data_IF_796342574794
#
_entry.id   IF_796342574794
#
_cell.length_a   1.000
_cell.length_b   1.000
_cell.length_c   1.000
_cell.angle_alpha   90.00
_cell.angle_beta   90.00
_cell.angle_gamma   90.00
#
_symmetry.space_group_name_H-M   'P 1'
#
loop_
_entity.id
_entity.type
_entity.pdbx_description
1 polymer ?
#
# COMPACT_ATOMS: atom_id res chain seq x y z
N UNK A 1 -17.50 -37.46 -30.88
CA UNK A 1 -18.20 -35.88 -31.10
C UNK A 1 -18.17 -35.71 -29.82
N UNK A 2 -16.92 -35.18 -28.94
CA UNK A 2 -17.24 -33.94 -27.61
C UNK A 2 -19.15 -33.76 -27.57
N UNK A 3 -19.91 -34.33 -27.18
CA UNK A 3 -20.72 -33.50 -26.61
C UNK A 3 -21.25 -31.64 -25.98
N UNK A 4 -21.86 -31.22 -27.10
CA UNK A 4 -21.82 -29.75 -26.91
C UNK A 4 -21.97 -29.46 -25.37
N UNK A 5 -22.86 -30.23 -24.17
CA UNK A 5 -23.03 -30.13 -23.02
C UNK A 5 -21.31 -30.01 -21.93
N UNK A 6 -20.59 -30.99 -22.67
CA UNK A 6 -19.10 -31.24 -22.10
C UNK A 6 -18.24 -30.22 -21.88
N UNK A 7 -18.54 -29.07 -23.50
CA UNK A 7 -17.47 -28.61 -23.25
C UNK A 7 -18.38 -27.28 -22.45
N UNK A 8 -19.28 -26.84 -22.27
CA UNK A 8 -20.15 -26.07 -21.82
C UNK A 8 -19.70 -25.90 -20.17
N UNK A 9 -19.73 -27.08 -19.66
CA UNK A 9 -19.20 -27.68 -18.23
C UNK A 9 -18.02 -26.73 -18.15
N UNK A 10 -17.08 -27.38 -19.32
CA UNK A 10 -15.78 -27.04 -19.21
C UNK A 10 -15.46 -25.97 -18.95
N UNK A 11 -16.00 -24.93 -19.77
CA UNK A 11 -16.08 -23.44 -19.78
C UNK A 11 -16.64 -22.90 -18.74
N UNK A 12 -17.39 -23.43 -17.97
CA UNK A 12 -17.65 -23.12 -16.69
C UNK A 12 -16.76 -23.33 -15.72
N UNK A 13 -16.50 -24.37 -15.87
CA UNK A 13 -15.11 -25.09 -14.96
C UNK A 13 -13.53 -23.65 -14.71
N UNK A 14 -13.54 -23.44 -15.86
CA UNK A 14 -12.33 -22.58 -16.68
C UNK A 14 -12.86 -21.09 -16.21
N UNK A 15 -14.01 -20.54 -16.24
CA UNK A 15 -14.28 -19.31 -15.80
C UNK A 15 -13.90 -19.41 -14.50
N UNK A 16 -14.35 -19.90 -13.32
CA UNK A 16 -14.25 -20.19 -11.83
C UNK A 16 -12.88 -20.00 -11.77
N UNK A 17 -11.93 -21.01 -12.27
CA UNK A 17 -10.31 -21.16 -12.07
C UNK A 17 -9.70 -19.79 -12.65
N UNK A 18 -10.24 -19.16 -13.57
CA UNK A 18 -9.67 -17.84 -13.99
C UNK A 18 -9.99 -16.84 -13.08
N UNK A 19 -11.10 -16.50 -12.21
CA UNK A 19 -11.66 -15.28 -11.51
C UNK A 19 -10.55 -15.76 -10.27
N UNK A 20 -10.40 -16.99 -9.97
CA UNK A 20 -9.93 -17.53 -8.75
C UNK A 20 -8.52 -17.14 -9.01
N UNK A 21 -7.81 -17.34 -9.84
CA UNK A 21 -6.07 -17.18 -10.28
C UNK A 21 -6.36 -15.55 -10.37
N UNK A 22 -7.32 -14.62 -10.95
CA UNK A 22 -7.21 -13.61 -11.23
C UNK A 22 -7.57 -13.00 -9.86
N UNK A 23 -8.33 -13.79 -8.84
CA UNK A 23 -8.66 -12.48 -7.45
C UNK A 23 -7.27 -13.11 -6.25
N UNK A 24 -5.95 -14.06 -7.06
CA UNK A 24 -5.07 -14.52 -6.27
C UNK A 24 -3.86 -13.43 -6.95
N UNK A 25 -3.67 -12.97 -7.97
CA UNK A 25 -2.67 -12.10 -9.32
C UNK A 25 -2.96 -10.98 -8.85
N UNK A 26 -4.39 -10.32 -8.72
CA UNK A 26 -5.22 -9.28 -8.33
C UNK A 26 -4.97 -8.94 -7.00
N UNK A 27 -4.83 -10.13 -6.20
CA UNK A 27 -4.39 -9.33 -5.01
C UNK A 27 -3.29 -8.95 -4.58
N UNK A 28 -3.21 -7.61 -4.94
CA UNK A 28 -1.76 -6.81 -4.62
C UNK A 28 -0.67 -7.24 -4.12
N UNK A 29 0.86 -7.42 -4.31
CA UNK A 29 1.60 -8.69 -3.71
C UNK A 29 1.87 -7.21 -2.48
N UNK A 30 1.44 -6.36 -2.40
CA UNK A 30 1.29 -5.42 -1.26
C UNK A 30 1.24 -5.85 0.16
N UNK A 31 0.88 -6.99 0.46
CA UNK A 31 0.90 -7.52 2.12
C UNK A 31 2.19 -7.22 3.08
N UNK A 32 3.21 -7.18 1.87
CA UNK A 32 4.64 -6.56 3.01
C UNK A 32 4.89 -5.00 2.67
N UNK A 33 4.90 -4.38 1.64
CA UNK A 33 4.79 -3.15 1.76
C UNK A 33 3.90 -2.33 1.73
N UNK A 34 2.66 -2.49 2.40
CA UNK A 34 1.48 -1.56 2.34
C UNK A 34 1.66 -1.72 4.36
N UNK A 35 1.87 -2.96 4.75
CA UNK A 35 2.65 -3.01 5.66
C UNK A 35 3.29 -2.38 6.44
N UNK A 36 4.55 -2.44 5.89
CA UNK A 36 5.87 -1.27 6.05
C UNK A 36 5.29 -0.35 6.08
N UNK A 37 4.52 0.43 5.07
CA UNK A 37 4.34 1.75 4.75
C UNK A 37 3.57 2.26 5.82
N UNK A 38 2.79 1.45 6.20
CA UNK A 38 1.83 1.64 7.89
C UNK A 38 2.25 1.84 8.67
N UNK A 39 3.56 0.68 8.95
CA UNK A 39 3.99 0.92 10.45
C UNK A 39 5.18 2.32 10.46
N UNK A 40 5.56 2.32 9.51
CA UNK A 40 6.45 3.55 9.21
C UNK A 40 5.84 4.69 9.38
N UNK A 41 4.37 4.84 9.08
CA UNK A 41 3.53 6.04 9.15
C UNK A 41 3.14 6.27 10.54
N UNK A 42 2.51 5.18 11.33
CA UNK A 42 2.04 5.26 12.89
C UNK A 42 3.72 6.15 13.45
N UNK A 43 4.55 5.33 13.14
CA UNK A 43 5.82 5.76 13.95
C UNK A 43 6.52 7.14 13.49
N UNK A 44 6.53 7.57 11.99
CA UNK A 44 6.40 9.07 11.89
C UNK A 44 5.59 10.24 12.73
N UNK A 45 3.98 9.39 12.73
CA UNK A 45 3.39 10.54 13.26
C UNK A 45 3.30 10.35 14.79
N UNK A 46 3.51 9.32 15.61
CA UNK A 46 4.85 9.35 16.94
C UNK A 46 5.79 10.70 17.35
N UNK A 47 6.88 10.44 15.86
CA UNK A 47 7.99 11.37 16.03
C UNK A 47 7.31 12.72 15.50
N UNK A 48 6.92 13.05 14.87
CA UNK A 48 6.57 14.38 14.61
C UNK A 48 5.66 15.01 16.09
N UNK A 49 4.49 14.55 16.64
CA UNK A 49 4.26 14.92 17.59
C UNK A 49 5.33 15.05 18.76
N UNK A 50 5.65 13.92 19.08
CA UNK A 50 7.44 14.42 20.05
C UNK A 50 8.24 15.35 19.86
N UNK A 51 8.43 15.45 18.69
CA UNK A 51 9.65 16.40 18.06
C UNK A 51 9.39 17.62 17.40
N UNK A 52 8.04 17.95 17.34
CA UNK A 52 7.30 19.29 16.23
C UNK A 52 7.69 19.65 15.31
N UNK A 53 8.71 18.48 14.60
CA UNK A 53 9.42 18.83 13.20
C UNK A 53 8.75 17.60 12.40
N UNK A 54 8.36 18.38 11.14
CA UNK A 54 8.17 17.55 10.17
C UNK A 54 8.91 17.89 8.92
N UNK A 55 9.68 17.09 8.69
CA UNK A 55 10.48 17.84 7.58
C UNK A 55 10.88 16.27 6.21
N UNK A 56 10.93 16.07 5.06
CA UNK A 56 11.59 15.23 4.38
C UNK A 56 12.96 14.50 4.65
N UNK A 57 13.81 15.26 5.60
CA UNK A 57 15.17 14.89 5.88
C UNK A 57 14.61 14.55 6.97
N UNK A 58 14.55 15.26 8.13
CA UNK A 58 14.39 14.63 9.39
C UNK A 58 13.08 13.25 9.59
N UNK A 59 12.07 12.95 8.64
CA UNK A 59 11.90 11.42 8.84
C UNK A 59 12.80 10.62 8.00
N UNK A 60 13.28 11.05 7.18
CA UNK A 60 14.82 9.96 6.73
C UNK A 60 15.24 9.94 7.19
N UNK A 61 16.11 10.50 7.95
CA UNK A 61 17.17 10.45 9.47
C UNK A 61 16.92 9.26 10.56
N UNK A 62 15.52 9.60 10.78
CA UNK A 62 14.76 9.16 11.82
C UNK A 62 14.16 7.75 11.84
N UNK A 63 13.41 7.44 10.41
CA UNK A 63 13.91 5.96 10.07
C UNK A 63 14.27 5.38 9.08
N UNK A 64 15.11 5.56 8.59
CA UNK A 64 16.33 5.27 7.87
C UNK A 64 15.32 4.31 6.37
N UNK A 65 15.00 5.71 5.68
CA UNK A 65 14.06 5.37 4.98
C UNK A 65 14.91 6.20 4.13
N UNK A 66 14.36 5.67 2.71
CA UNK A 66 14.53 6.50 1.17
C UNK A 66 13.66 8.27 0.86
N UNK A 67 14.55 9.14 0.06
CA UNK A 67 13.45 10.53 0.03
C UNK A 67 12.62 10.05 -0.61
N UNK A 68 12.08 9.00 -0.90
CA UNK A 68 10.93 8.58 -1.94
C UNK A 68 9.14 8.35 -0.76
N UNK A 69 10.02 7.38 0.16
CA UNK A 69 8.93 7.14 0.93
C UNK A 69 8.98 8.14 2.36
N UNK A 70 10.00 9.08 2.66
CA UNK A 70 9.83 10.05 3.39
C UNK A 70 8.95 11.18 3.40
N UNK A 71 8.76 11.59 1.77
CA UNK A 71 8.12 12.02 0.97
C UNK A 71 6.26 11.59 1.33
N UNK A 72 6.45 10.63 0.37
CA UNK A 72 5.03 9.93 0.95
C UNK A 72 4.44 9.93 1.88
N UNK A 73 5.64 9.63 2.78
CA UNK A 73 4.81 9.49 4.73
C UNK A 73 4.31 10.97 4.77
N UNK A 74 5.18 12.36 4.51
CA UNK A 74 4.77 13.33 5.02
C UNK A 74 4.02 13.83 4.44
N UNK A 75 3.24 13.85 3.15
CA UNK A 75 2.28 13.78 2.24
C UNK A 75 1.17 13.63 3.01
N UNK A 76 0.74 12.30 3.50
CA UNK A 76 -0.04 11.25 3.96
C UNK A 76 -0.12 12.00 5.12
N UNK A 77 1.05 12.75 5.97
CA UNK A 77 0.42 13.47 7.26
C UNK A 77 -0.25 14.56 7.61
N UNK A 78 0.31 14.97 6.07
CA UNK A 78 -0.43 16.44 5.61
C UNK A 78 -2.00 15.60 5.79
N UNK A 79 -2.29 15.22 4.56
CA UNK A 79 -3.37 15.07 4.07
C UNK A 79 -4.50 13.81 5.09
N UNK A 80 -3.91 13.70 6.06
CA UNK A 80 -4.55 13.30 7.50
C UNK A 80 -4.81 14.11 8.60
N UNK A 81 -4.58 15.18 8.30
CA UNK A 81 -4.49 16.34 9.11
C UNK A 81 -3.38 16.21 10.16
N UNK A 82 -2.38 15.38 10.37
CA UNK A 82 -1.17 15.42 11.62
C UNK A 82 -0.44 17.03 11.66
N UNK A 83 -0.17 16.80 10.49
CA UNK A 83 0.46 17.95 10.33
C UNK A 83 -0.29 19.36 9.33
N UNK A 84 0.39 20.56 9.85
CA UNK A 84 -0.22 21.77 9.10
C UNK A 84 0.68 21.88 7.30
N UNK A 85 0.19 22.55 6.39
CA UNK A 85 0.92 22.87 5.14
C UNK A 85 1.41 23.68 5.01
N UNK A 86 2.25 24.04 6.58
CA UNK A 86 3.15 25.00 6.40
C UNK A 86 4.38 24.79 6.81
N UNK A 87 5.39 24.48 5.29
CA UNK A 87 6.70 24.72 5.42
C UNK A 87 7.27 24.58 3.73
N UNK A 88 6.76 26.00 3.59
CA UNK A 88 8.11 26.77 2.80
C UNK A 88 7.56 27.84 3.15
#
# INVERSE_FOLDING_TARGET
>A
MTDIKDVEKRVNELEIRLKRVEDKILKPLDTNEEKLMNALYDKAKELVLKNNRSSVIFLQKKLIIDMARAKKILEKLQKNGVIKTNQT
#
